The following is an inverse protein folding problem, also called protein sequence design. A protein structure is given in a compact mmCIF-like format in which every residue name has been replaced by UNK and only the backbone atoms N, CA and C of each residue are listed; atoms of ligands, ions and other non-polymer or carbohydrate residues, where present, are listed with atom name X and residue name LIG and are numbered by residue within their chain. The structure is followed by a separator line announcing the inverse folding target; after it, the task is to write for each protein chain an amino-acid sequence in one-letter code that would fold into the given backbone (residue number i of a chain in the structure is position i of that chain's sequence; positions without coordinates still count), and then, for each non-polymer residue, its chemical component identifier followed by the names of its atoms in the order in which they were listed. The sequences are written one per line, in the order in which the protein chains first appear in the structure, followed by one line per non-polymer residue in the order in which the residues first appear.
data_IF_868098431168
#
_entry.id   IF_868098431168
#
_cell.length_a   1.000
_cell.length_b   1.000
_cell.length_c   1.000
_cell.angle_alpha   90.00
_cell.angle_beta   90.00
_cell.angle_gamma   90.00
#
_symmetry.space_group_name_H-M   'P 1'
#
loop_
_entity.id
_entity.type
_entity.pdbx_description
1 polymer ?
#
# COMPACT_ATOMS: atom_id res chain seq x y z
N UNK A 1 -11.58 3.26 -11.41
CA UNK A 1 -11.72 2.01 -11.02
C UNK A 1 -11.01 0.92 -11.65
N UNK A 2 -10.49 1.42 -13.14
CA UNK A 2 -10.11 0.12 -14.11
C UNK A 2 -8.45 0.44 -13.65
N UNK A 3 -8.24 1.32 -13.52
CA UNK A 3 -6.32 1.54 -13.40
C UNK A 3 -5.87 0.69 -11.88
N UNK A 4 -6.52 0.26 -10.76
CA UNK A 4 -6.21 -0.29 -9.65
C UNK A 4 -6.64 -1.29 -10.16
N UNK A 5 -7.28 -2.46 -10.97
CA UNK A 5 -7.80 -3.30 -11.35
C UNK A 5 -6.74 -3.91 -11.93
N UNK A 6 -6.11 -3.04 -13.09
CA UNK A 6 -5.14 -3.40 -13.39
C UNK A 6 -3.36 -3.60 -13.12
N UNK A 7 -3.04 -2.64 -12.14
CA UNK A 7 -2.11 -3.11 -11.37
C UNK A 7 -2.31 -4.26 -10.45
N UNK A 8 -3.25 -4.34 -10.07
CA UNK A 8 -3.26 -5.66 -9.29
C UNK A 8 -3.74 -6.80 -9.98
N UNK A 9 -3.68 -6.72 -11.00
CA UNK A 9 -3.58 -8.21 -12.16
C UNK A 9 -4.62 -8.35 -12.30
N UNK A 10 -6.07 -7.89 -12.46
CA UNK A 10 -7.30 -7.62 -12.94
C UNK A 10 -6.89 -9.16 -14.05
N UNK A 11 -7.30 -9.55 -14.61
CA UNK A 11 -7.82 -10.70 -16.17
C UNK A 11 -9.06 -9.53 -17.06
N UNK A 12 -8.81 -9.41 -18.11
CA UNK A 12 -9.58 -8.91 -19.25
C UNK A 12 -11.12 -9.37 -18.84
N UNK A 13 -11.17 -10.71 -18.49
CA UNK A 13 -12.50 -11.20 -17.91
C UNK A 13 -12.94 -10.58 -16.67
N UNK A 14 -12.36 -10.14 -15.75
CA UNK A 14 -12.59 -10.11 -14.60
C UNK A 14 -13.07 -8.18 -14.86
N UNK A 15 -11.76 -7.45 -15.83
CA UNK A 15 -12.18 -6.37 -16.22
C UNK A 15 -13.71 -6.31 -16.60
N UNK A 16 -13.67 -7.04 -17.89
CA UNK A 16 -15.24 -6.60 -18.51
C UNK A 16 -16.54 -7.38 -17.69
N UNK A 17 -16.49 -7.76 -16.60
CA UNK A 17 -17.24 -7.91 -15.78
C UNK A 17 -17.42 -7.08 -14.89
N UNK A 18 -16.47 -6.28 -14.11
CA UNK A 18 -16.40 -4.98 -13.47
C UNK A 18 -17.04 -3.81 -13.87
N UNK A 19 -16.78 -3.84 -15.04
CA UNK A 19 -17.11 -2.40 -15.97
C UNK A 19 -18.17 -2.66 -16.69
N UNK A 20 -18.85 -3.75 -16.84
CA UNK A 20 -20.12 -3.86 -17.53
C UNK A 20 -19.64 -3.53 -19.53
N UNK A 21 -18.68 -4.29 -19.63
CA UNK A 21 -18.43 -4.12 -21.22
C UNK A 21 -17.70 -5.25 -21.86
N UNK A 22 -18.15 -5.46 -23.46
CA UNK A 22 -17.08 -6.06 -23.85
C UNK A 22 -15.85 -7.09 -23.90
N UNK A 23 -15.61 -7.92 -23.73
CA UNK A 23 -13.88 -8.46 -23.30
C UNK A 23 -12.88 -7.88 -24.55
N UNK A 24 -13.08 -7.78 -25.53
CA UNK A 24 -12.47 -6.83 -26.36
C UNK A 24 -11.67 -5.61 -26.22
N UNK A 25 -13.13 -4.74 -26.14
CA UNK A 25 -12.61 -3.28 -25.13
C UNK A 25 -12.14 -3.57 -23.75
N UNK A 26 -12.48 -4.19 -22.86
CA UNK A 26 -11.69 -4.79 -21.60
C UNK A 26 -10.40 -4.83 -22.34
N UNK A 27 -10.21 -5.84 -23.22
CA UNK A 27 -8.46 -5.62 -23.43
C UNK A 27 -7.74 -4.83 -24.18
N UNK A 28 -8.49 -3.70 -25.13
CA UNK A 28 -7.86 -2.54 -25.56
C UNK A 28 -7.49 -1.99 -24.58
N UNK A 29 -8.23 -1.99 -23.19
CA UNK A 29 -8.12 -0.86 -22.03
C UNK A 29 -6.97 -1.43 -21.46
N UNK A 30 -6.60 -2.40 -21.56
CA UNK A 30 -5.49 -3.18 -20.75
C UNK A 30 -4.04 -3.03 -21.84
N UNK A 31 -4.21 -3.13 -22.63
CA UNK A 31 -3.04 -3.38 -23.73
C UNK A 31 -2.64 -1.74 -23.66
N UNK A 32 -3.26 -0.72 -23.82
CA UNK A 32 -3.27 0.76 -23.82
C UNK A 32 -2.50 1.25 -22.45
N UNK A 33 -3.29 0.86 -21.41
CA UNK A 33 -2.50 0.82 -20.13
C UNK A 33 -0.86 0.51 -20.05
N UNK A 34 -0.47 -0.77 -20.62
CA UNK A 34 0.72 -1.37 -20.61
C UNK A 34 1.53 -1.08 -22.23
N UNK A 35 1.28 -0.55 -22.44
CA UNK A 35 1.81 0.77 -23.91
C UNK A 35 1.55 1.95 -22.91
N UNK A 36 1.35 2.64 -22.57
CA UNK A 36 1.64 3.87 -21.71
C UNK A 36 2.18 3.68 -20.45
N UNK A 37 2.21 2.37 -19.54
CA UNK A 37 2.86 1.93 -18.76
C UNK A 37 3.48 1.08 -18.85
N UNK A 38 4.82 0.65 -19.61
CA UNK A 38 5.54 -0.42 -20.01
C UNK A 38 6.16 -0.81 -18.35
N UNK A 39 6.62 0.28 -17.83
CA UNK A 39 7.58 -0.17 -16.41
C UNK A 39 6.22 -0.85 -15.48
N UNK A 40 5.06 -0.42 -15.42
CA UNK A 40 3.90 -1.17 -14.33
C UNK A 40 4.54 -2.61 -15.09
N UNK A 41 3.88 -3.31 -16.52
CA UNK A 41 3.84 -4.43 -16.91
C UNK A 41 5.28 -5.62 -16.19
N UNK A 42 6.26 -4.51 -16.54
CA UNK A 42 7.55 -5.17 -16.61
C UNK A 42 7.71 -5.29 -14.97
N UNK A 43 7.48 -5.02 -13.97
CA UNK A 43 7.03 -4.96 -12.49
C UNK A 43 6.59 -5.95 -11.98
N UNK A 44 5.24 -6.58 -12.74
CA UNK A 44 3.91 -7.18 -12.50
C UNK A 44 4.89 -8.86 -13.46
N UNK A 45 5.45 -8.85 -14.37
CA UNK A 45 6.02 -9.95 -14.72
C UNK A 45 7.44 -10.17 -13.88
N UNK A 46 8.31 -9.85 -13.35
CA UNK A 46 9.78 -9.69 -13.13
C UNK A 46 9.11 -10.46 -11.38
N UNK A 47 7.92 -9.58 -10.67
CA UNK A 47 7.51 -10.04 -9.44
C UNK A 47 7.09 -11.58 -8.97
N UNK A 48 6.55 -11.84 -10.56
CA UNK A 48 5.63 -13.49 -10.47
C UNK A 48 6.67 -14.19 -11.05
N UNK A 49 7.81 -13.49 -11.51
CA UNK A 49 9.22 -14.55 -11.86
C UNK A 49 10.09 -14.52 -11.00
N UNK A 50 10.10 -13.64 -9.80
CA UNK A 50 11.52 -14.06 -8.55
C UNK A 50 10.07 -14.67 -7.54
N UNK A 51 8.73 -14.57 -7.89
CA UNK A 51 8.00 -15.67 -6.96
C UNK A 51 8.49 -17.35 -7.19
N UNK A 52 8.25 -17.11 -8.31
CA UNK A 52 8.34 -18.40 -8.66
C UNK A 52 9.73 -19.26 -8.56
N UNK A 53 11.39 -18.73 -8.57
CA UNK A 53 11.99 -19.05 -8.12
C UNK A 53 13.05 -18.87 -7.12
N UNK A 54 12.15 -18.16 -6.13
CA UNK A 54 12.65 -17.92 -4.86
C UNK A 54 11.33 -18.39 -3.92
N UNK A 55 10.63 -18.71 -4.30
CA UNK A 55 8.89 -18.87 -3.39
C UNK A 55 8.46 -18.22 -2.54
N UNK A 56 9.03 -16.52 -2.39
CA UNK A 56 8.81 -15.94 -1.97
C UNK A 56 8.94 -14.20 -2.48
N UNK A 57 8.14 -13.12 -2.02
CA UNK A 57 8.23 -11.53 -2.42
C UNK A 57 8.70 -11.13 -1.35
N UNK A 58 9.29 -9.78 -1.41
CA UNK A 58 9.71 -9.22 -0.45
C UNK A 58 9.27 -7.65 -0.50
N UNK A 59 9.19 -7.02 0.58
CA UNK A 59 8.52 -5.03 0.62
C UNK A 59 10.31 -4.56 0.60
N UNK A 60 10.06 -3.61 0.45
CA UNK A 60 11.20 -2.71 0.16
C UNK A 60 12.06 -2.87 1.72
N UNK A 61 11.53 -3.04 2.42
CA UNK A 61 12.15 -3.45 3.86
C UNK A 61 12.82 -4.56 3.75
N UNK A 62 12.57 -5.61 3.14
CA UNK A 62 13.12 -7.15 2.98
C UNK A 62 12.07 -8.01 3.66
N UNK A 63 11.09 -7.60 4.47
CA UNK A 63 9.86 -8.64 4.98
C UNK A 63 9.67 -9.39 3.94
N UNK A 64 9.44 -10.71 4.03
CA UNK A 64 9.21 -11.88 2.86
C UNK A 64 7.58 -12.07 3.02
N UNK A 65 6.91 -12.97 2.35
CA UNK A 65 5.56 -12.99 1.70
C UNK A 65 5.97 -14.30 0.58
N UNK A 66 5.69 -15.44 1.51
CA UNK A 66 6.11 -16.86 1.09
C UNK A 66 4.45 -16.95 0.27
N UNK A 67 5.10 -17.62 -0.84
CA UNK A 67 4.05 -18.18 -1.86
C UNK A 67 4.22 -19.44 -1.94
N UNK A 68 3.56 -20.53 -1.40
CA UNK A 68 4.30 -21.95 -1.86
C UNK A 68 2.76 -22.76 -2.88
N UNK A 69 1.93 -21.83 -3.44
CA UNK A 69 1.18 -22.18 -4.22
C UNK A 69 1.41 -21.50 -5.93
N UNK A 70 2.58 -21.02 -6.03
CA UNK A 70 3.09 -19.87 -7.22
C UNK A 70 3.45 -20.84 -8.13
N UNK A 71 4.00 -21.97 -8.11
CA UNK A 71 3.85 -23.11 -9.29
C UNK A 71 2.72 -24.11 -9.50
N UNK A 72 1.88 -23.98 -8.51
CA UNK A 72 0.91 -24.81 -8.56
C UNK A 72 -0.06 -25.40 -10.04
N UNK A 73 -0.13 -26.35 -10.21
CA UNK A 73 -0.39 -26.96 -11.68
C UNK A 73 -2.14 -26.58 -11.32
N UNK A 74 -2.80 -26.21 -10.86
CA UNK A 74 -4.45 -25.73 -10.30
C UNK A 74 -3.99 -23.71 -11.49
N UNK A 75 -4.55 -23.45 -12.40
CA UNK A 75 -4.51 -22.54 -12.82
C UNK A 75 -5.26 -21.18 -11.58
N UNK A 76 -6.24 -21.92 -11.23
CA UNK A 76 -6.70 -20.70 -10.36
C UNK A 76 -6.22 -20.52 -9.40
N UNK A 77 -5.65 -21.92 -8.33
CA UNK A 77 -5.05 -21.60 -7.13
C UNK A 77 -3.31 -21.00 -7.88
N UNK A 78 -2.61 -20.76 -8.87
CA UNK A 78 -1.41 -20.40 -9.69
C UNK A 78 -2.15 -18.75 -9.96
N UNK A 79 -2.80 -18.59 -10.48
CA UNK A 79 -3.65 -17.10 -10.79
C UNK A 79 -3.62 -16.27 -9.40
N UNK A 80 -4.42 -16.88 -8.11
CA UNK A 80 -4.24 -16.29 -7.11
C UNK A 80 -2.77 -16.09 -6.42
N UNK A 81 -1.96 -17.16 -6.65
CA UNK A 81 -0.70 -16.83 -6.18
C UNK A 81 0.57 -15.82 -6.97
N UNK A 82 0.18 -15.56 -8.14
CA UNK A 82 0.61 -14.06 -8.68
C UNK A 82 -0.10 -13.10 -8.75
N UNK A 83 -1.40 -13.13 -8.59
CA UNK A 83 -1.34 -11.39 -7.86
C UNK A 83 -1.13 -11.43 -6.81
N UNK A 84 -1.46 -12.60 -5.57
CA UNK A 84 -0.23 -11.84 -4.52
C UNK A 84 1.19 -11.52 -4.68
N UNK A 85 2.20 -12.01 -5.71
CA UNK A 85 3.22 -11.69 -6.05
C UNK A 85 3.32 -10.53 -6.68
N UNK A 86 2.41 -9.66 -7.30
CA UNK A 86 2.83 -7.89 -7.76
C UNK A 86 2.12 -7.37 -6.44
N UNK A 87 0.94 -7.59 -5.64
CA UNK A 87 0.68 -6.88 -4.81
C UNK A 87 1.19 -7.03 -3.10
N UNK A 88 1.91 -7.84 -2.77
CA UNK A 88 2.03 -8.16 -1.82
C UNK A 88 3.71 -7.06 -1.34
N UNK A 89 4.58 -6.85 -2.37
CA UNK A 89 5.53 -5.82 -2.28
C UNK A 89 5.14 -4.75 -1.89
N UNK A 90 3.91 -4.17 -2.87
CA UNK A 90 3.35 -3.00 -2.77
C UNK A 90 2.65 -2.65 -1.25
N UNK A 91 2.08 -3.57 -1.21
CA UNK A 91 0.80 -3.41 0.14
C UNK A 91 1.80 -3.81 1.49
N UNK A 92 2.74 -4.77 1.58
CA UNK A 92 3.56 -4.71 2.70
C UNK A 92 4.71 -3.77 2.42
N UNK A 93 5.02 -2.76 1.98
CA UNK A 93 6.14 -1.87 2.01
C UNK A 93 4.94 -0.53 2.47
N UNK A 94 3.82 -0.58 1.89
CA UNK A 94 2.95 0.48 2.87
C UNK A 94 2.99 0.27 4.59
N UNK A 95 2.41 -1.00 4.46
CA UNK A 95 2.27 -1.80 5.85
C UNK A 95 3.66 -1.33 6.67
N UNK A 96 4.86 -1.53 6.30
CA UNK A 96 5.79 -1.05 6.65
C UNK A 96 6.51 0.16 7.19
N UNK A 97 6.30 1.08 5.82
CA UNK A 97 6.00 2.74 6.16
C UNK A 97 5.33 2.84 7.29
N UNK A 98 4.17 3.25 7.67
CA UNK A 98 3.19 3.41 8.81
C UNK A 98 3.64 2.42 10.09
N UNK A 99 4.36 1.48 10.14
CA UNK A 99 4.71 1.39 11.39
C UNK A 99 6.24 1.89 11.53
N UNK A 100 7.18 2.26 10.62
CA UNK A 100 8.14 2.79 11.13
C UNK A 100 7.96 4.32 11.48
N UNK A 101 7.04 5.28 10.76
CA UNK A 101 6.20 6.40 11.36
C UNK A 101 5.73 6.18 12.26
N UNK A 102 4.91 5.30 13.05
CA UNK A 102 4.78 4.97 14.31
C UNK A 102 5.42 4.87 15.41
N UNK A 103 6.75 4.31 15.53
CA UNK A 103 7.79 4.01 16.12
C UNK A 103 8.33 5.55 16.14
N UNK A 104 8.82 5.94 15.37
CA UNK A 104 9.52 7.53 15.00
C UNK A 104 8.44 8.41 15.88
N UNK A 105 7.43 8.23 15.67
CA UNK A 105 6.10 9.41 16.35
C UNK A 105 5.95 8.52 17.92
N UNK A 106 6.05 7.86 18.31
CA UNK A 106 6.60 7.23 19.70
C UNK A 106 7.68 7.68 20.38
N UNK A 107 8.21 7.71 19.85
CA UNK A 107 10.04 7.97 20.30
C UNK A 107 10.32 9.40 20.47
N UNK A 108 9.65 10.32 19.38
CA UNK A 108 9.59 11.82 19.66
C UNK A 108 8.98 12.41 20.38
N UNK A 109 7.80 11.36 20.58
CA UNK A 109 6.50 11.70 21.83
C UNK A 109 7.30 12.13 23.34
N UNK A 110 7.91 10.67 23.27
CA UNK A 110 8.77 10.32 24.65
C UNK A 110 9.71 11.19 24.91
N UNK A 111 10.49 11.63 23.60
CA UNK A 111 11.64 12.31 23.75
C UNK A 111 11.70 14.08 23.97
N UNK A 112 9.85 14.48 23.48
CA UNK A 112 9.38 15.58 23.97
C UNK A 112 8.58 16.06 25.06
N UNK A 113 8.47 14.88 26.04
CA UNK A 113 7.77 14.36 27.04
C UNK A 113 5.77 14.76 26.36
N UNK A 114 5.75 14.78 25.77
CA UNK A 114 4.33 14.68 25.12
C UNK A 114 3.43 13.47 25.65
N UNK A 115 2.09 14.32 26.51
CA UNK A 115 1.10 13.37 26.99
C UNK A 115 -0.03 13.19 26.22
N UNK A 116 -0.16 13.42 24.79
CA UNK A 116 -0.94 13.04 23.46
C UNK A 116 -0.74 11.56 23.11
N UNK A 117 -1.45 10.78 22.75
CA UNK A 117 -1.34 9.17 22.94
C UNK A 117 -1.48 9.13 21.69
N UNK A 118 -0.78 8.39 20.64
CA UNK A 118 -1.20 7.51 19.54
C UNK A 118 -2.17 6.31 19.96
N UNK A 119 -3.50 6.15 19.35
CA UNK A 119 -4.81 5.45 20.13
C UNK A 119 -5.09 4.14 18.81
N UNK A 120 -4.95 4.26 18.02
CA UNK A 120 -5.33 3.25 17.06
C UNK A 120 -4.76 3.67 15.48
N UNK A 121 -4.55 3.09 14.49
CA UNK A 121 -4.29 2.58 13.30
C UNK A 121 -5.48 2.15 12.45
N UNK A 122 -5.70 2.44 11.22
CA UNK A 122 -6.53 2.22 10.52
C UNK A 122 -5.84 2.34 8.55
N UNK A 123 -5.80 1.18 8.51
CA UNK A 123 -5.21 1.28 7.11
C UNK A 123 -4.03 1.98 6.98
N UNK A 124 -4.06 3.21 6.23
CA UNK A 124 -3.14 4.47 6.10
C UNK A 124 -2.75 5.36 7.26
N UNK A 125 -4.12 5.35 8.30
CA UNK A 125 -4.52 6.95 9.15
C UNK A 125 -3.85 6.27 9.90
N UNK A 126 -3.44 7.27 11.38
CA UNK A 126 -2.92 7.13 12.48
C UNK A 126 -4.44 8.09 13.48
N UNK A 127 -4.88 7.34 14.29
CA UNK A 127 -5.57 8.65 15.20
C UNK A 127 -4.76 8.71 16.50
N UNK A 128 -4.92 9.90 17.08
CA UNK A 128 -4.43 10.19 17.97
C UNK A 128 -5.93 10.94 19.01
N UNK A 129 -5.46 11.04 20.49
CA UNK A 129 -6.01 11.82 21.87
C UNK A 129 -5.01 12.76 21.98
N UNK A 130 -5.53 13.87 21.87
CA UNK A 130 -4.26 15.32 21.91
C UNK A 130 -4.96 16.48 23.11
N UNK A 131 -4.35 15.88 23.57
CA UNK A 131 -4.72 17.70 24.78
C UNK A 131 -4.66 18.95 23.96
N UNK A 132 -5.21 19.28 24.01
CA UNK A 132 -5.96 20.94 23.23
C UNK A 132 -3.98 22.17 23.09
N UNK A 133 -3.40 21.83 24.37
CA UNK A 133 -2.27 22.90 24.57
C UNK A 133 -1.10 22.20 23.97
N UNK A 134 -1.11 20.41 23.82
CA UNK A 134 0.27 19.94 22.55
C UNK A 134 -0.39 19.69 21.35
N UNK A 135 -1.51 20.44 20.55
CA UNK A 135 -2.87 20.55 19.55
C UNK A 135 -1.03 20.44 18.20
N UNK A 136 -0.40 21.61 18.32
CA UNK A 136 0.20 22.51 17.22
C UNK A 136 1.54 21.63 16.83
N UNK A 137 1.82 21.38 18.09
CA UNK A 137 3.17 20.41 18.40
C UNK A 137 2.85 18.89 17.69
N UNK A 138 1.61 18.69 18.70
CA UNK A 138 1.76 16.96 17.66
C UNK A 138 1.16 16.85 16.26
N UNK A 139 0.92 18.07 16.02
CA UNK A 139 0.30 18.06 14.37
C UNK A 139 1.77 17.80 13.96
N UNK A 140 2.36 18.65 13.71
CA UNK A 140 3.84 19.24 13.40
C UNK A 140 4.65 17.64 13.50
N UNK A 141 4.79 16.82 14.53
CA UNK A 141 5.41 16.28 14.81
C UNK A 141 5.10 14.87 14.09
N UNK A 142 3.69 14.23 14.04
CA UNK A 142 3.20 13.33 13.15
C UNK A 142 2.87 13.59 11.60
N UNK A 143 3.17 14.96 11.07
CA UNK A 143 2.75 15.16 9.81
C UNK A 143 4.49 14.84 9.11
N UNK A 144 5.44 15.31 10.01
CA UNK A 144 6.87 15.21 9.58
C UNK A 144 7.50 14.02 9.35
N UNK A 145 6.79 13.15 10.68
CA UNK A 145 7.54 11.78 10.52
C UNK A 145 6.72 10.59 9.89
N UNK A 146 5.63 11.09 9.57
CA UNK A 146 4.58 9.87 8.19
C UNK A 146 5.39 10.38 6.92
N UNK A 147 5.84 12.18 6.98
CA UNK A 147 6.79 11.81 5.48
C UNK A 147 7.65 11.95 5.31
N UNK A 148 8.38 11.94 5.98
CA UNK A 148 10.03 11.00 6.51
C UNK A 148 10.23 9.37 6.48
N UNK A 149 9.26 9.18 6.85
CA UNK A 149 8.95 7.49 7.41
C UNK A 149 9.91 6.54 6.47
N UNK A 150 9.72 6.71 5.28
CA UNK A 150 10.53 6.41 4.39
C UNK A 150 11.08 6.80 2.68
N UNK A 151 12.11 7.79 2.67
CA UNK A 151 12.59 8.33 1.05
C UNK A 151 12.33 7.56 -0.06
N UNK A 152 11.47 8.00 -0.69
CA UNK A 152 11.24 7.46 -2.17
C UNK A 152 11.36 8.82 -3.07
N UNK A 153 11.35 8.31 -4.69
CA UNK A 153 11.48 9.36 -5.80
C UNK A 153 9.85 9.99 -5.49
N UNK A 154 8.84 9.75 -5.43
CA UNK A 154 7.71 10.51 -5.45
C UNK A 154 7.20 10.86 -3.70
N UNK A 155 7.29 11.89 -3.22
CA UNK A 155 7.23 12.39 -2.05
C UNK A 155 5.90 11.76 -1.28
N UNK A 156 5.84 11.15 -0.24
CA UNK A 156 4.95 11.23 1.14
C UNK A 156 4.26 12.05 1.44
N UNK A 157 3.32 12.39 1.56
CA UNK A 157 2.18 13.19 1.82
C UNK A 157 1.53 12.81 2.52
N UNK A 158 1.07 13.52 3.82
CA UNK A 158 0.04 13.51 5.11
C UNK A 158 -0.66 14.53 5.29
N UNK A 159 -1.87 14.42 5.46
CA UNK A 159 -2.66 15.24 5.82
C UNK A 159 -3.09 15.08 6.95
N UNK A 160 -3.45 16.25 7.95
CA UNK A 160 -4.26 16.07 9.69
C UNK A 160 -5.99 16.71 9.18
N UNK A 161 -6.44 16.31 10.06
CA UNK A 161 -7.91 17.15 10.88
C UNK A 161 -7.85 16.45 12.53
N UNK A 162 -8.91 17.50 12.79
CA UNK A 162 -9.23 17.60 13.75
C UNK A 162 -10.58 17.28 14.29
N UNK A 163 -11.22 16.89 15.34
CA UNK A 163 -12.12 16.65 15.34
C UNK A 163 -12.43 16.06 17.20
N UNK A 164 -14.00 16.54 17.63
CA UNK A 164 -14.13 15.93 19.03
C UNK A 164 -14.26 14.48 18.83
N UNK A 165 -14.43 13.91 17.41
CA UNK A 165 -14.51 12.52 17.36
C UNK A 165 -13.66 12.18 16.21
N UNK A 166 -13.85 10.59 15.40
CA UNK A 166 -13.29 10.46 14.58
C UNK A 166 -13.96 10.76 12.75
N UNK A 167 -14.94 10.63 13.08
CA UNK A 167 -16.00 11.06 12.03
C UNK A 167 -16.10 12.84 11.78
N UNK A 168 -15.24 13.42 12.54
CA UNK A 168 -15.04 15.21 12.31
C UNK A 168 -13.88 15.34 12.46
N UNK A 169 -13.57 14.25 12.54
CA UNK A 169 -11.70 14.58 12.13
C UNK A 169 -11.10 14.10 10.98
N UNK A 170 -11.83 13.50 10.39
CA UNK A 170 -11.98 12.60 8.65
C UNK A 170 -12.46 13.31 7.46
#
# INVERSE_FOLDING_TARGET
RANFGIIYGITVFGLAERLDIPRDEAKMLIDGYFETFPQVHDYMEKSKEIARQKGYVTTLFGRRRYLPDINSANATVRGFAERNAINAPIQGTAADIIKVAMIHIFNRFKAEGIKSKMILQVHDELNFSVLPEEKERVEQIVLEEMQQAFQMKVPLVADSGFGTNWLEAH
#
